data_IF_640886328300
#
_entry.id   IF_640886328300
#
_cell.length_a   1.000
_cell.length_b   1.000
_cell.length_c   1.000
_cell.angle_alpha   90.00
_cell.angle_beta   90.00
_cell.angle_gamma   90.00
#
_symmetry.space_group_name_H-M   'P 1'
#
loop_
_entity.id
_entity.type
_entity.pdbx_description
1 polymer ?
#
# COMPACT_ATOMS: atom_id res chain seq x y z
N UNK A 1 -20.85 10.83 18.81
CA UNK A 1 -20.98 11.47 17.27
C UNK A 1 -20.15 11.37 17.04
N UNK A 2 -19.43 9.90 15.89
CA UNK A 2 -18.46 10.08 15.07
C UNK A 2 -18.24 10.57 14.01
N UNK A 3 -17.88 11.87 13.58
CA UNK A 3 -17.63 12.25 12.03
C UNK A 3 -16.57 11.25 11.94
N UNK A 4 -17.66 10.75 10.47
CA UNK A 4 -16.99 10.29 9.49
C UNK A 4 -15.99 11.39 8.51
N UNK A 5 -14.59 10.99 8.66
CA UNK A 5 -13.76 12.06 7.95
C UNK A 5 -13.92 12.03 6.65
N UNK A 6 -14.87 12.20 5.73
CA UNK A 6 -14.98 12.41 4.48
C UNK A 6 -13.91 13.23 3.91
N UNK A 7 -13.64 12.57 2.88
CA UNK A 7 -12.37 13.00 1.77
C UNK A 7 -12.96 14.30 1.84
N UNK A 8 -12.40 15.45 1.85
CA UNK A 8 -13.12 16.47 1.58
C UNK A 8 -13.28 16.77 -0.23
N UNK A 9 -14.09 17.02 -0.59
CA UNK A 9 -13.71 17.77 -1.80
C UNK A 9 -13.16 18.99 -2.04
N UNK A 10 -11.93 18.55 -2.54
CA UNK A 10 -10.80 19.49 -3.11
C UNK A 10 -9.64 18.55 -4.11
N UNK A 11 -10.51 17.97 -5.25
CA UNK A 11 -9.32 17.17 -5.77
C UNK A 11 -8.18 17.96 -6.22
N UNK A 12 -6.90 17.79 -5.73
CA UNK A 12 -5.92 18.39 -5.91
C UNK A 12 -5.34 17.98 -7.33
N UNK A 13 -5.73 18.43 -8.23
CA UNK A 13 -5.03 18.48 -9.69
C UNK A 13 -3.85 18.07 -9.63
N UNK A 14 -3.03 16.65 -9.32
CA UNK A 14 -1.82 16.57 -9.52
C UNK A 14 -0.74 16.75 -10.88
N UNK A 15 0.03 17.48 -10.81
CA UNK A 15 0.51 18.22 -11.95
C UNK A 15 1.75 16.75 -12.57
N UNK A 16 0.78 15.76 -12.95
CA UNK A 16 1.42 14.65 -13.93
C UNK A 16 1.73 14.90 -15.31
N UNK A 17 1.75 16.27 -15.77
CA UNK A 17 1.41 16.73 -17.24
C UNK A 17 2.47 17.01 -17.52
N UNK A 18 3.51 17.23 -16.71
CA UNK A 18 5.21 17.66 -17.08
C UNK A 18 5.94 16.80 -17.85
N UNK A 19 5.82 15.30 -17.74
CA UNK A 19 6.86 14.30 -18.16
C UNK A 19 5.98 13.74 -19.53
N UNK A 20 7.14 14.37 -20.84
CA UNK A 20 7.19 13.27 -21.87
C UNK A 20 7.41 12.15 -22.05
N UNK A 21 7.69 11.29 -20.95
CA UNK A 21 8.07 9.91 -21.32
C UNK A 21 7.47 9.05 -20.27
N UNK A 22 6.25 8.84 -20.20
CA UNK A 22 5.28 8.00 -18.58
C UNK A 22 5.42 6.77 -19.42
N UNK A 23 6.73 5.93 -18.55
CA UNK A 23 6.58 4.68 -18.33
C UNK A 23 5.56 4.29 -16.54
N UNK A 24 4.93 3.78 -17.44
CA UNK A 24 3.98 3.05 -16.25
C UNK A 24 4.79 2.38 -15.28
N UNK A 25 4.25 2.99 -13.84
CA UNK A 25 5.16 2.66 -12.40
C UNK A 25 4.31 1.55 -11.90
N UNK A 26 5.20 0.62 -11.46
CA UNK A 26 4.73 -0.48 -11.16
C UNK A 26 5.23 -0.65 -9.18
N UNK A 27 3.88 -1.27 -8.63
CA UNK A 27 4.16 -0.94 -7.31
C UNK A 27 3.86 -2.18 -6.17
N UNK A 28 4.00 -3.11 -6.15
CA UNK A 28 4.00 -3.83 -5.38
C UNK A 28 3.65 -4.33 -3.22
N UNK A 29 2.60 -3.73 -3.29
CA UNK A 29 2.75 -3.50 -1.43
C UNK A 29 2.80 -4.65 -1.11
N UNK A 30 4.02 -5.13 0.27
CA UNK A 30 3.96 -6.21 1.03
C UNK A 30 3.71 -6.10 2.84
N UNK A 31 3.36 -7.14 3.05
CA UNK A 31 2.92 -7.41 4.31
C UNK A 31 3.55 -8.63 5.01
N UNK A 32 2.56 -9.34 5.92
CA UNK A 32 3.29 -10.76 6.28
C UNK A 32 1.97 -11.87 5.71
N UNK A 33 1.23 -11.54 5.85
CA UNK A 33 0.23 -12.40 5.24
C UNK A 33 -0.20 -12.55 3.67
N UNK A 34 -0.54 -10.82 2.89
CA UNK A 34 -1.48 -10.54 2.04
C UNK A 34 -2.73 -10.49 2.34
N UNK A 35 -3.18 -10.57 3.65
CA UNK A 35 -4.98 -10.57 3.43
C UNK A 35 -5.34 -9.78 4.78
N UNK A 36 -4.87 -8.64 4.55
CA UNK A 36 -4.76 -7.38 5.65
C UNK A 36 -4.34 -6.25 5.33
N UNK A 37 -2.77 -5.64 5.21
CA UNK A 37 -2.20 -4.63 5.26
C UNK A 37 -2.19 -4.22 3.98
N UNK A 38 -1.09 -5.14 3.40
CA UNK A 38 -0.76 -5.28 1.73
C UNK A 38 -1.95 -4.92 0.50
N UNK A 39 -2.81 -5.82 0.95
CA UNK A 39 -4.31 -5.79 -0.13
C UNK A 39 -5.07 -4.44 0.05
N UNK A 40 -5.30 -4.04 1.29
CA UNK A 40 -5.70 -2.36 1.49
C UNK A 40 -4.59 -2.16 1.18
N UNK A 41 -3.21 -1.58 1.33
CA UNK A 41 -3.17 -0.41 0.41
C UNK A 41 -3.23 -0.57 -1.19
N UNK A 42 -3.11 -1.36 -1.73
CA UNK A 42 -3.39 -2.28 -3.04
C UNK A 42 -4.46 -1.39 -3.54
N UNK A 43 -5.54 -1.75 -2.68
CA UNK A 43 -7.17 -1.20 -2.87
C UNK A 43 -7.16 0.23 -2.78
N UNK A 44 -6.80 0.67 -1.53
CA UNK A 44 -6.84 2.12 -1.37
C UNK A 44 -5.74 3.64 -2.37
N UNK A 45 -4.56 2.92 -2.59
CA UNK A 45 -3.55 3.35 -3.93
C UNK A 45 -4.56 3.35 -5.23
N UNK A 46 -4.81 2.35 -5.98
CA UNK A 46 -5.69 2.25 -6.63
C UNK A 46 -6.84 3.35 -6.81
N UNK A 47 -7.34 3.10 -5.96
CA UNK A 47 -8.86 4.36 -5.62
C UNK A 47 -8.60 5.40 -5.95
N UNK A 48 -7.46 6.11 -5.23
CA UNK A 48 -6.86 7.33 -4.85
C UNK A 48 -6.21 7.53 -6.27
N UNK A 49 -5.51 6.89 -7.08
CA UNK A 49 -4.91 7.02 -8.47
C UNK A 49 -6.28 7.03 -9.44
N UNK A 50 -7.01 6.82 -9.41
CA UNK A 50 -8.25 6.45 -10.29
C UNK A 50 -9.21 8.30 -9.63
N UNK A 51 -9.27 8.09 -8.89
CA UNK A 51 -9.91 9.55 -8.48
C UNK A 51 -8.95 10.61 -8.90
N UNK A 52 -8.02 10.60 -8.85
CA UNK A 52 -6.95 11.77 -9.31
C UNK A 52 -6.75 11.45 -10.80
N UNK A 53 -7.40 10.79 -11.45
CA UNK A 53 -7.51 11.22 -12.99
C UNK A 53 -6.01 10.14 -13.54
N UNK A 54 -5.07 9.68 -12.51
CA UNK A 54 -3.78 9.17 -12.78
C UNK A 54 -3.33 7.35 -12.80
N UNK A 55 -4.52 6.90 -12.43
CA UNK A 55 -4.64 5.03 -12.57
C UNK A 55 -4.23 4.64 -13.64
N UNK A 56 -4.09 5.09 -15.13
CA UNK A 56 -3.88 4.85 -16.19
C UNK A 56 -2.01 4.58 -15.71
N UNK A 57 -1.51 5.24 -15.08
CA UNK A 57 0.58 5.56 -14.79
C UNK A 57 0.88 4.46 -13.98
N UNK A 58 -0.25 3.75 -13.19
CA UNK A 58 0.07 2.54 -12.57
C UNK A 58 -0.35 1.26 -12.55
N UNK A 59 0.87 0.45 -12.07
CA UNK A 59 0.49 -1.11 -12.45
C UNK A 59 0.38 -1.31 -10.92
N UNK A 60 -0.48 -1.63 -9.84
CA UNK A 60 -0.27 -1.96 -8.47
C UNK A 60 -0.98 -3.33 -8.26
N UNK A 61 0.24 -4.17 -7.29
CA UNK A 61 -0.54 -5.50 -6.97
C UNK A 61 -0.03 -5.44 -5.33
N UNK A 62 -0.19 -6.69 -4.56
CA UNK A 62 0.16 -7.18 -3.57
C UNK A 62 -0.10 -8.63 -2.88
N UNK A 63 1.37 -8.25 -1.79
CA UNK A 63 2.28 -10.02 -1.78
C UNK A 63 2.16 -9.99 -0.28
N UNK A 64 3.03 -11.26 0.30
CA UNK A 64 3.62 -11.76 1.32
C UNK A 64 4.24 -11.84 1.61
N UNK A 65 5.14 -11.45 2.75
CA UNK A 65 6.53 -12.23 2.67
C UNK A 65 6.58 -13.67 3.64
N UNK A 66 5.32 -13.84 4.13
CA UNK A 66 4.96 -15.41 4.43
C UNK A 66 4.46 -16.43 3.35
N UNK A 67 4.43 -18.04 3.66
CA UNK A 67 3.76 -18.71 2.84
C UNK A 67 2.24 -19.46 3.65
N UNK A 68 1.83 -18.39 4.82
CA UNK A 68 0.72 -18.87 5.95
C UNK A 68 -0.40 -18.63 4.74
N UNK A 69 -1.01 -17.83 4.35
CA UNK A 69 -2.24 -17.24 3.58
C UNK A 69 -2.44 -17.27 2.31
N UNK A 70 -1.32 -18.31 1.56
CA UNK A 70 -1.45 -18.21 0.19
C UNK A 70 -2.58 -19.57 -0.37
N UNK A 71 -3.47 -18.52 -1.03
CA UNK A 71 -4.63 -18.88 -1.68
C UNK A 71 -5.96 -17.84 -1.05
N UNK A 72 -5.73 -17.66 0.73
CA UNK A 72 -6.74 -17.05 1.08
C UNK A 72 -7.41 -15.83 0.66
N UNK A 73 -9.15 -15.31 1.06
CA UNK A 73 -9.20 -14.15 0.52
C UNK A 73 -9.13 -12.87 1.58
N UNK A 74 -9.30 -11.72 1.27
CA UNK A 74 -8.76 -10.76 2.23
C UNK A 74 -9.96 -10.82 3.57
N UNK A 75 -8.90 -10.81 4.54
CA UNK A 75 -9.47 -11.09 5.81
C UNK A 75 -11.30 -10.45 5.88
N UNK A 76 -11.82 -11.01 6.68
CA UNK A 76 -13.85 -10.41 6.75
C UNK A 76 -13.24 -8.78 7.04
N UNK A 77 -12.13 -9.06 7.82
CA UNK A 77 -12.66 -7.49 9.08
C UNK A 77 -12.09 -5.94 8.42
N UNK A 78 -10.74 -6.91 7.19
CA UNK A 78 -10.15 -5.75 6.51
C UNK A 78 -11.21 -5.61 5.63
N UNK A 79 -11.84 -6.49 4.43
CA UNK A 79 -13.21 -6.54 3.67
C UNK A 79 -13.97 -5.16 4.29
N UNK A 80 -14.31 -5.41 5.20
CA UNK A 80 -15.59 -4.83 6.14
C UNK A 80 -14.96 -3.21 6.33
N UNK A 81 -13.67 -3.10 6.52
CA UNK A 81 -12.97 -1.52 6.39
C UNK A 81 -12.90 -1.57 4.92
N UNK A 82 -12.40 -1.70 4.03
CA UNK A 82 -12.41 -1.44 2.65
C UNK A 82 -13.65 -1.05 2.34
N UNK A 83 -15.04 -1.84 2.86
CA UNK A 83 -16.54 -1.72 2.48
C UNK A 83 -17.26 -0.29 2.67
N UNK A 84 -16.53 -0.61 4.39
CA UNK A 84 -17.12 1.05 5.00
C UNK A 84 -16.62 2.31 4.86
N UNK A 85 -15.54 2.29 3.94
CA UNK A 85 -14.54 3.21 3.65
C UNK A 85 -15.40 3.39 1.66
N UNK A 86 -16.50 2.85 0.80
CA UNK A 86 -16.80 2.66 -0.14
C UNK A 86 -15.92 2.50 -1.23
N UNK A 87 -15.28 1.27 -0.67
CA UNK A 87 -14.36 0.47 -1.69
C UNK A 87 -15.37 -1.35 -1.66
N UNK A 88 -15.91 -1.41 -2.63
CA UNK A 88 -16.54 -2.46 -2.80
C UNK A 88 -16.23 -3.54 -4.03
N UNK A 89 -16.59 -4.87 -3.95
CA UNK A 89 -16.55 -6.00 -4.78
C UNK A 89 -14.70 -6.49 -4.86
N UNK A 90 -14.05 -5.62 -4.00
CA UNK A 90 -12.50 -6.41 -3.57
C UNK A 90 -12.48 -7.93 -4.19
N UNK A 91 -11.86 -8.45 -4.78
CA UNK A 91 -11.18 -9.86 -5.00
C UNK A 91 -9.92 -9.90 -4.53
N UNK A 92 -9.15 -10.93 -4.06
CA UNK A 92 -8.10 -11.12 -3.99
C UNK A 92 -7.63 -12.45 -3.57
N UNK A 93 -6.74 -13.15 -3.97
CA UNK A 93 -5.95 -14.32 -2.97
C UNK A 93 -4.44 -14.38 -2.41
N UNK A 94 -4.01 -14.55 -1.90
CA UNK A 94 -2.94 -14.27 -1.05
C UNK A 94 -1.99 -14.70 -1.85
N UNK A 95 -0.62 -14.21 -2.76
CA UNK A 95 0.36 -14.92 -2.88
C UNK A 95 1.55 -14.45 -1.68
N UNK A 96 2.32 -15.29 -1.91
CA UNK A 96 4.26 -14.90 -1.50
C UNK A 96 4.64 -13.92 -2.96
N UNK A 97 5.54 -12.96 -2.50
CA UNK A 97 6.13 -12.43 -3.22
C UNK A 97 7.66 -13.24 -3.98
N UNK A 98 7.73 -12.94 -5.05
CA UNK A 98 9.02 -13.49 -5.68
C UNK A 98 10.53 -12.94 -6.09
N UNK A 99 11.01 -13.57 -6.65
CA UNK A 99 12.50 -12.67 -6.93
C UNK A 99 11.78 -12.51 -8.04
N UNK A 100 11.21 -12.61 -8.53
CA UNK A 100 10.71 -11.90 -9.87
C UNK A 100 10.18 -11.03 -10.27
N UNK A 101 8.98 -10.87 -8.56
CA UNK A 101 8.47 -10.02 -8.65
C UNK A 101 9.08 -8.36 -8.13
N UNK A 102 10.67 -9.17 -7.71
CA UNK A 102 11.73 -7.45 -7.82
C UNK A 102 12.01 -7.06 -8.91
N UNK A 103 12.20 -8.06 -9.73
CA UNK A 103 12.24 -7.41 -11.54
C UNK A 103 11.56 -6.77 -12.16
N UNK A 104 10.21 -7.24 -11.73
CA UNK A 104 9.00 -6.53 -12.62
C UNK A 104 8.87 -5.31 -12.10
N UNK A 105 8.48 -5.45 -10.52
CA UNK A 105 7.84 -3.78 -9.75
C UNK A 105 9.30 -2.75 -9.92
N UNK A 106 8.81 -1.77 -9.81
CA UNK A 106 9.68 -0.62 -9.59
C UNK A 106 9.88 -0.08 -8.19
N UNK A 107 8.58 -0.75 -7.19
CA UNK A 107 8.58 -0.25 -5.96
C UNK A 107 8.22 -1.36 -5.03
N UNK A 108 8.92 -1.72 -4.52
CA UNK A 108 8.42 -2.93 -3.43
C UNK A 108 7.97 -2.32 -2.01
N UNK A 109 6.93 -1.61 -1.44
CA UNK A 109 6.48 -0.95 -0.48
C UNK A 109 5.87 -2.10 0.65
N UNK A 110 6.79 -1.85 1.63
CA UNK A 110 6.68 -2.57 2.94
C UNK A 110 5.59 -2.21 3.94
N UNK A 111 5.19 -2.47 5.01
CA UNK A 111 4.11 -2.46 6.01
C UNK A 111 4.98 -1.89 7.37
N UNK A 112 5.98 -2.83 7.59
CA UNK A 112 6.27 -2.76 8.48
C UNK A 112 7.89 -3.21 8.52
N UNK A 113 8.92 -3.19 9.70
CA UNK A 113 10.25 -3.59 9.85
C UNK A 113 10.71 -5.11 10.16
N UNK A 114 9.38 -5.79 10.67
CA UNK A 114 9.22 -7.21 10.29
C UNK A 114 9.17 -7.55 8.50
N UNK A 115 8.14 -7.10 7.93
CA UNK A 115 8.09 -7.24 6.79
C UNK A 115 9.41 -7.15 6.11
N UNK A 116 10.43 -6.03 6.17
CA UNK A 116 11.55 -6.18 6.11
C UNK A 116 12.59 -6.92 6.19
N UNK A 117 12.38 -7.40 7.20
CA UNK A 117 13.30 -8.60 7.51
C UNK A 117 12.64 -10.05 6.91
N UNK A 118 11.56 -10.02 6.71
CA UNK A 118 10.82 -11.41 6.02
C UNK A 118 11.25 -11.61 4.74
N UNK A 119 10.99 -9.72 3.79
CA UNK A 119 11.56 -10.28 2.48
C UNK A 119 13.24 -10.36 2.12
N UNK A 120 14.12 -10.29 3.29
CA UNK A 120 15.56 -10.07 2.58
C UNK A 120 15.32 -12.24 2.87
N UNK A 121 15.08 -12.73 3.01
CA UNK A 121 14.79 -14.04 3.00
C UNK A 121 14.73 -14.90 1.71
N UNK A 122 13.58 -13.71 0.80
CA UNK A 122 13.44 -14.19 -0.53
C UNK A 122 14.39 -13.59 -1.50
N UNK A 123 14.45 -11.95 -1.07
CA UNK A 123 15.21 -11.21 -1.87
C UNK A 123 16.72 -10.31 -1.06
N UNK A 124 17.54 -11.34 -0.64
CA UNK A 124 18.62 -10.98 0.02
C UNK A 124 19.11 -9.62 0.00
N UNK A 125 19.48 -8.99 -1.54
CA UNK A 125 19.87 -7.75 -1.69
C UNK A 125 19.07 -7.01 -2.47
N UNK A 126 18.74 -5.74 -2.20
CA UNK A 126 17.94 -4.52 -2.89
C UNK A 126 18.80 -3.90 -3.48
N UNK A 127 19.33 -4.26 -4.99
CA UNK A 127 20.60 -3.40 -5.50
C UNK A 127 20.09 -2.80 -6.09
N UNK A 128 18.71 -2.32 -6.51
CA UNK A 128 18.17 -1.02 -7.22
C UNK A 128 17.63 -0.27 -6.10
N UNK A 129 17.68 -0.39 -4.53
CA UNK A 129 16.90 0.69 -3.94
C UNK A 129 15.09 0.73 -4.03
N UNK A 130 14.57 -1.06 -4.36
CA UNK A 130 13.50 -0.73 -5.02
C UNK A 130 12.64 -0.81 -3.18
N UNK A 131 12.91 -1.21 -2.57
CA UNK A 131 12.64 -1.68 -1.00
C UNK A 131 12.46 -0.06 -0.40
N UNK A 132 10.85 -0.19 0.28
CA UNK A 132 10.78 1.16 1.32
C UNK A 132 9.45 0.56 2.16
N UNK A 133 9.41 1.50 3.56
CA UNK A 133 8.78 1.43 3.98
C UNK A 133 7.29 2.18 3.63
N UNK A 134 6.22 2.05 3.61
CA UNK A 134 4.97 2.95 3.59
C UNK A 134 5.10 4.32 4.15
N UNK A 135 5.20 4.39 5.75
CA UNK A 135 5.15 5.00 6.55
C UNK A 135 6.77 6.37 6.13
N UNK A 136 7.66 5.89 5.27
CA UNK A 136 8.80 6.59 4.96
C UNK A 136 8.62 7.52 3.84
N UNK A 137 7.60 7.35 3.03
CA UNK A 137 7.23 8.34 1.78
C UNK A 137 6.46 9.51 2.54
N UNK A 138 5.97 8.95 4.21
CA UNK A 138 5.14 10.52 4.62
C UNK A 138 6.10 11.96 5.01
N UNK A 139 5.65 13.39 5.12
CA UNK A 139 6.58 14.01 5.03
C UNK A 139 7.37 14.22 6.22
N UNK A 140 8.79 14.42 6.29
CA UNK A 140 9.59 14.23 7.67
C UNK A 140 9.05 15.37 8.62
N UNK A 141 8.17 16.30 8.47
CA UNK A 141 7.58 17.23 9.28
C UNK A 141 6.49 16.13 10.24
N UNK A 142 5.88 15.38 9.48
CA UNK A 142 4.65 14.83 10.16
C UNK A 142 5.24 13.75 10.97
N UNK A 143 5.50 14.00 12.28
CA UNK A 143 6.64 13.35 13.09
C UNK A 143 5.37 12.40 13.96
N UNK A 144 4.39 12.29 13.95
CA UNK A 144 3.40 11.21 13.84
C UNK A 144 3.53 10.08 13.43
N UNK A 145 3.84 9.59 12.28
CA UNK A 145 3.64 9.06 10.96
C UNK A 145 5.37 8.47 10.58
N UNK A 146 5.87 9.71 10.23
CA UNK A 146 7.13 9.21 9.47
C UNK A 146 7.83 8.65 10.30
N UNK A 147 8.93 7.29 9.08
CA UNK A 147 9.84 6.61 9.98
C UNK A 147 9.26 5.49 10.73
N UNK A 148 7.67 4.96 10.59
CA UNK A 148 7.25 4.42 12.02
C UNK A 148 6.53 3.46 11.37
N UNK A 149 5.97 2.01 11.68
CA UNK A 149 5.68 0.77 11.23
C UNK A 149 4.07 0.86 11.09
N UNK A 150 3.78 0.62 10.17
CA UNK A 150 2.19 0.46 9.43
C UNK A 150 1.40 -0.06 11.03
N UNK A 151 0.24 0.46 11.93
CA UNK A 151 0.10 -0.26 12.79
C UNK A 151 -0.76 -1.94 12.33
N UNK A 152 0.05 -3.46 12.96
CA UNK A 152 -0.81 -4.21 12.40
C UNK A 152 -2.06 -4.84 13.10
N UNK A 153 -3.02 -4.94 12.44
CA UNK A 153 -4.58 -4.92 12.92
C UNK A 153 -4.91 -6.30 13.78
N UNK A 154 -4.27 -7.05 13.28
CA UNK A 154 -4.07 -8.40 13.34
C UNK A 154 -3.88 -8.72 14.99
N UNK A 155 -2.69 -7.78 15.60
CA UNK A 155 -2.71 -7.79 17.03
C UNK A 155 -3.25 -7.13 17.61
N UNK A 156 -3.63 -6.01 17.08
CA UNK A 156 -4.02 -4.72 17.94
C UNK A 156 -5.74 -4.59 17.65
N UNK A 157 -6.02 -5.69 16.73
CA UNK A 157 -7.62 -5.31 15.93
C UNK A 157 -8.41 -4.41 15.93
N UNK A 158 -7.68 -3.01 15.84
CA UNK A 158 -7.57 -1.50 15.41
C UNK A 158 -7.67 -1.86 14.34
N UNK A 159 -8.55 -1.74 13.11
CA UNK A 159 -8.50 -1.43 11.94
C UNK A 159 -8.40 -0.73 11.75
N UNK A 160 -9.45 0.48 11.95
CA UNK A 160 -9.49 1.69 11.50
C UNK A 160 -7.78 2.93 12.01
N UNK A 161 -7.00 2.43 12.75
CA UNK A 161 -5.78 3.24 12.84
C UNK A 161 -4.46 2.41 11.79
N UNK A 162 -4.90 1.17 11.65
CA UNK A 162 -4.09 0.72 9.91
C UNK A 162 -5.13 1.38 8.78
N UNK A 163 -6.09 1.34 8.82
CA UNK A 163 -6.57 2.27 7.50
C UNK A 163 -5.75 3.50 8.02
N UNK A 164 -6.00 4.91 8.38
CA UNK A 164 -5.35 6.05 8.59
C UNK A 164 -4.15 6.03 8.20
N UNK A 165 -3.00 5.07 8.61
CA UNK A 165 -1.53 4.95 8.12
C UNK A 165 -1.35 4.40 6.51
N UNK A 166 -2.24 3.38 6.11
CA UNK A 166 -2.35 3.06 5.13
C UNK A 166 -2.47 4.15 3.79
N UNK A 167 -3.77 5.15 4.52
CA UNK A 167 -4.41 5.95 3.66
C UNK A 167 -3.41 7.28 3.60
N UNK A 168 -2.99 7.55 4.52
CA UNK A 168 -1.36 8.43 4.87
C UNK A 168 -0.65 8.21 3.98
N UNK A 169 -0.04 7.29 3.94
CA UNK A 169 1.21 6.28 3.44
C UNK A 169 0.90 6.47 1.79
N UNK A 170 0.07 6.02 1.44
CA UNK A 170 -0.57 5.71 -0.07
C UNK A 170 -0.65 7.29 -0.94
N UNK A 171 -1.64 7.79 -0.21
CA UNK A 171 -1.39 9.46 -0.50
C UNK A 171 -0.10 10.03 -0.41
N UNK A 172 0.79 10.16 0.44
CA UNK A 172 2.60 10.38 0.26
C UNK A 172 3.15 10.05 -1.21
N UNK A 173 2.83 8.73 -0.88
CA UNK A 173 3.47 7.86 -2.17
C UNK A 173 3.14 8.21 -3.72
N UNK A 174 1.90 8.04 -3.79
CA UNK A 174 1.37 8.74 -5.20
C UNK A 174 1.63 10.85 -5.28
N UNK A 175 1.83 11.27 -3.83
CA UNK A 175 1.86 12.74 -4.39
C UNK A 175 4.07 12.71 -4.77
N UNK A 176 4.33 12.07 -4.41
CA UNK A 176 6.18 11.88 -4.88
C UNK A 176 6.28 10.89 -5.72
N UNK A 177 5.38 10.22 -6.66
CA UNK A 177 5.14 9.51 -7.87
C UNK A 177 4.80 10.20 -8.99
N UNK A 178 4.20 11.50 -8.67
CA UNK A 178 3.61 12.21 -9.60
C UNK A 178 3.93 13.43 -9.78
#
# INVERSE_FOLDING_TARGET
MHQALTIKEGARRYDCDTFKHRHMKRILFVCHGNICRSVTAEFVFRRMAEEAGVGHLFEVDSAATSREEIGNPIYPMALRTLEAHGIHGARHAARQVTRQDYDHYDHLVLMDSENLYGIRRIIPDDLEGKISLLLDHTPASDKAHHNRDVADPWYTRNFDAAWEDITLGCQALLQKLC
#
